data_IF_736418300042
#
_entry.id   IF_736418300042
#
_cell.length_a   1.000
_cell.length_b   1.000
_cell.length_c   1.000
_cell.angle_alpha   90.00
_cell.angle_beta   90.00
_cell.angle_gamma   90.00
#
_symmetry.space_group_name_H-M   'P 1'
#
loop_
_entity.id
_entity.type
_entity.pdbx_description
1 polymer ?
#
# COMPACT_ATOMS: atom_id res chain seq x y z
N UNK A 1 10.61 -2.02 3.85
CA UNK A 1 9.15 -1.99 4.25
C UNK A 1 8.53 -3.20 5.09
N UNK A 2 7.50 -2.61 5.69
CA UNK A 2 6.81 -3.03 6.32
C UNK A 2 5.04 -3.59 6.13
N UNK A 3 4.87 -4.41 6.57
CA UNK A 3 3.39 -4.69 5.49
C UNK A 3 2.61 -4.67 7.01
N UNK A 4 1.85 -3.04 7.28
CA UNK A 4 0.84 -2.47 8.37
C UNK A 4 -0.36 -3.63 8.49
N UNK A 5 -0.79 -3.99 6.57
CA UNK A 5 -1.90 -4.70 6.43
C UNK A 5 -1.38 -5.56 5.06
N UNK A 6 -2.54 -6.73 5.07
CA UNK A 6 -2.11 -7.27 3.82
C UNK A 6 -3.29 -7.60 3.28
N UNK A 7 -4.39 -7.09 3.95
CA UNK A 7 -5.49 -8.23 3.46
C UNK A 7 -6.20 -6.77 3.07
N UNK A 8 -7.46 -6.93 2.23
CA UNK A 8 -8.34 -6.17 1.28
C UNK A 8 -10.16 -6.29 1.45
N UNK A 9 -10.53 -5.43 0.65
CA UNK A 9 -12.06 -5.78 -0.12
C UNK A 9 -12.97 -5.43 1.47
N UNK A 10 -14.17 -5.01 1.48
CA UNK A 10 -14.93 -4.89 2.24
C UNK A 10 -15.12 -5.55 3.52
N UNK A 11 -15.28 -7.51 3.05
CA UNK A 11 -15.47 -8.24 4.10
C UNK A 11 -13.95 -8.48 4.99
N UNK A 12 -12.62 -8.53 4.36
CA UNK A 12 -11.69 -8.51 5.21
C UNK A 12 -11.69 -7.33 5.68
N UNK A 13 -11.87 -5.98 5.61
CA UNK A 13 -12.14 -5.05 6.49
C UNK A 13 -13.13 -4.81 7.49
N UNK A 14 -14.47 -5.42 7.21
CA UNK A 14 -15.35 -5.61 8.10
C UNK A 14 -15.31 -6.19 9.29
N UNK A 15 -14.05 -7.63 9.24
CA UNK A 15 -14.08 -8.30 10.23
C UNK A 15 -12.38 -8.59 10.52
N UNK A 16 -11.71 -7.20 10.10
CA UNK A 16 -10.44 -7.43 10.15
C UNK A 16 -9.60 -8.88 10.62
N UNK A 17 -10.01 -9.78 9.53
CA UNK A 17 -9.43 -11.55 9.62
C UNK A 17 -7.98 -11.06 9.18
N UNK A 18 -7.49 -9.94 8.63
CA UNK A 18 -6.28 -9.58 8.26
C UNK A 18 -6.31 -7.83 8.17
N UNK A 19 -6.05 -6.97 8.99
CA UNK A 19 -5.42 -5.30 9.03
C UNK A 19 -5.38 -5.15 7.64
N UNK A 20 -5.57 -3.73 6.72
CA UNK A 20 -5.90 -3.21 6.16
C UNK A 20 -4.57 -1.89 6.15
N UNK A 21 -4.09 -2.19 7.40
CA UNK A 21 -3.02 -0.81 7.57
C UNK A 21 -2.12 -0.42 6.23
N UNK A 22 -2.09 -1.07 5.07
CA UNK A 22 -1.08 -0.49 4.17
C UNK A 22 0.28 -0.97 4.67
N UNK A 23 1.53 -0.06 3.84
CA UNK A 23 2.50 -0.21 3.95
C UNK A 23 3.10 0.84 4.58
N UNK A 24 4.29 0.55 5.63
CA UNK A 24 5.36 1.45 5.89
C UNK A 24 6.55 1.63 5.34
N UNK A 25 7.14 2.59 4.58
CA UNK A 25 8.54 2.82 3.99
C UNK A 25 9.43 3.32 4.44
N UNK A 26 10.58 2.66 4.47
CA UNK A 26 11.92 3.33 5.00
C UNK A 26 12.64 3.60 3.76
N UNK A 27 13.11 5.09 3.61
CA UNK A 27 13.74 4.61 1.78
C UNK A 27 14.81 5.80 2.72
N UNK A 28 15.96 6.06 1.94
CA UNK A 28 16.84 7.48 1.82
C UNK A 28 17.43 6.93 3.38
N UNK A 29 17.65 8.73 3.60
CA UNK A 29 18.68 8.61 5.17
C UNK A 29 17.60 8.66 6.38
N UNK A 30 16.87 7.31 6.28
CA UNK A 30 15.94 7.49 7.64
C UNK A 30 14.56 8.13 6.80
N UNK A 31 13.80 8.27 5.79
CA UNK A 31 12.50 8.95 5.39
C UNK A 31 11.46 7.80 5.95
N UNK A 32 10.29 8.22 6.26
CA UNK A 32 9.25 7.25 6.36
C UNK A 32 8.10 7.68 5.65
N UNK A 33 7.62 6.49 4.87
CA UNK A 33 6.33 6.66 3.66
C UNK A 33 5.51 5.71 4.03
N UNK A 34 4.47 6.51 4.23
CA UNK A 34 3.34 5.17 4.87
C UNK A 34 2.60 5.47 3.34
N UNK A 35 1.54 4.42 2.85
CA UNK A 35 0.85 3.98 1.76
C UNK A 35 -0.60 3.70 1.93
N UNK A 36 -1.15 3.83 1.82
CA UNK A 36 -2.54 3.59 2.17
C UNK A 36 -3.14 2.91 3.50
N UNK A 37 -3.17 3.81 4.56
CA UNK A 37 -3.43 3.65 5.92
C UNK A 37 -4.86 3.55 5.93
N UNK A 38 -5.12 2.29 5.73
CA UNK A 38 -6.84 1.93 6.37
C UNK A 38 -6.57 1.10 7.74
N UNK A 39 -7.78 0.81 8.03
CA UNK A 39 -7.90 0.20 9.48
C UNK A 39 -6.92 -1.09 10.06
N UNK A 40 -6.36 -0.36 11.22
CA UNK A 40 -5.58 -1.59 11.85
C UNK A 40 -4.21 -0.75 11.97
N UNK A 41 -3.85 0.14 10.94
CA UNK A 41 -2.97 1.00 10.56
C UNK A 41 -1.88 1.10 12.29
N UNK A 42 -2.58 2.23 12.71
CA UNK A 42 -2.08 2.56 14.07
C UNK A 42 -2.16 1.47 15.04
N UNK A 43 -3.01 0.84 15.39
CA UNK A 43 -2.65 -0.94 16.04
C UNK A 43 -1.53 -1.36 15.57
N UNK A 44 -1.13 -1.77 14.46
CA UNK A 44 -0.21 -2.47 14.07
C UNK A 44 1.13 -1.66 14.11
N UNK A 45 1.25 -0.31 13.99
CA UNK A 45 2.09 0.51 14.31
C UNK A 45 2.84 0.07 15.92
N UNK A 46 1.47 0.30 16.52
CA UNK A 46 1.49 0.32 18.24
C UNK A 46 2.85 -1.22 18.44
N UNK A 47 2.03 -2.30 18.29
CA UNK A 47 3.06 -3.16 17.95
C UNK A 47 4.06 -3.62 17.68
N UNK A 48 4.26 -2.77 16.59
CA UNK A 48 6.18 -3.08 16.47
C UNK A 48 7.12 -1.93 17.16
N UNK A 49 6.07 -1.00 18.07
CA UNK A 49 6.97 0.15 18.78
C UNK A 49 7.22 1.20 17.34
N UNK A 50 6.50 1.28 16.59
CA UNK A 50 6.77 2.48 15.78
C UNK A 50 5.68 3.35 15.93
N UNK A 51 6.68 4.60 16.00
CA UNK A 51 5.96 6.34 16.60
C UNK A 51 5.18 7.16 15.14
N UNK A 52 3.80 7.08 15.00
CA UNK A 52 3.29 7.66 13.91
C UNK A 52 4.19 9.12 13.55
N UNK A 53 4.92 9.65 14.69
CA UNK A 53 5.25 11.25 14.43
C UNK A 53 6.75 11.10 13.43
N UNK A 54 7.22 9.82 13.32
CA UNK A 54 8.61 9.73 12.52
C UNK A 54 8.00 9.67 10.86
N UNK A 55 7.06 9.26 10.65
CA UNK A 55 6.01 9.74 9.44
C UNK A 55 6.50 10.68 8.67
N UNK A 56 7.13 11.14 7.69
CA UNK A 56 7.43 11.98 6.87
C UNK A 56 6.36 12.54 6.02
N UNK A 57 5.65 11.51 5.16
CA UNK A 57 4.93 11.58 4.05
C UNK A 57 3.83 10.30 4.00
N UNK A 58 2.79 10.72 3.13
CA UNK A 58 1.26 9.92 3.69
C UNK A 58 1.23 9.92 1.74
N UNK A 59 0.14 8.75 1.20
CA UNK A 59 0.41 8.33 0.32
C UNK A 59 -1.59 7.66 0.82
N UNK A 60 -2.58 8.14 -0.18
CA UNK A 60 -3.30 7.45 -0.37
C UNK A 60 -3.98 7.26 -1.76
N UNK A 61 -4.14 6.55 -2.30
CA UNK A 61 -4.15 6.15 -3.43
C UNK A 61 -5.66 5.97 -4.07
N UNK A 62 -6.97 5.80 -3.21
CA UNK A 62 -8.34 5.96 -3.51
C UNK A 62 -8.99 6.08 -2.13
N UNK A 63 -10.75 6.69 -2.72
CA UNK A 63 -11.24 6.41 -1.50
C UNK A 63 -11.81 5.42 -1.01
N UNK A 64 -11.63 4.43 -0.94
CA UNK A 64 -12.30 3.49 -0.44
C UNK A 64 -11.86 3.18 0.95
N UNK A 65 -12.60 2.56 1.72
CA UNK A 65 -12.45 2.72 3.25
C UNK A 65 -10.91 1.93 4.04
N UNK A 66 -10.73 0.88 3.11
CA UNK A 66 -9.81 -0.16 3.42
C UNK A 66 -8.20 0.54 3.09
N UNK A 67 -8.36 1.72 2.89
CA UNK A 67 -6.75 2.44 2.16
C UNK A 67 -6.66 3.89 2.78
N UNK A 68 -7.95 4.59 3.12
CA UNK A 68 -7.91 5.81 4.32
C UNK A 68 -7.90 6.08 5.27
N UNK A 69 -8.76 4.73 6.01
CA UNK A 69 -10.02 4.94 6.96
C UNK A 69 -8.96 5.39 8.31
N UNK A 70 -7.87 5.02 8.73
CA UNK A 70 -6.67 5.69 9.82
C UNK A 70 -5.69 6.73 9.16
N UNK A 71 -5.83 7.32 7.99
CA UNK A 71 -5.15 8.64 7.10
C UNK A 71 -5.11 9.34 8.11
N UNK A 72 -6.25 10.25 8.93
CA UNK A 72 -6.44 11.75 9.53
C UNK A 72 -5.81 11.25 10.78
N UNK A 73 -6.00 9.97 11.26
CA UNK A 73 -5.25 9.49 12.45
C UNK A 73 -3.37 9.67 12.70
N UNK A 74 -3.32 8.84 11.42
CA UNK A 74 -1.84 9.07 10.97
C UNK A 74 -1.42 10.23 10.84
N UNK A 75 -2.27 11.50 9.99
CA UNK A 75 -1.90 12.74 9.82
C UNK A 75 -1.40 13.87 11.43
N UNK A 76 -2.50 12.99 12.47
CA UNK A 76 -2.53 13.97 13.30
C UNK A 76 -1.07 13.60 14.33
N UNK A 77 -0.35 12.05 13.91
CA UNK A 77 0.38 11.45 14.60
C UNK A 77 1.76 12.08 13.78
N UNK A 78 1.80 12.43 12.71
CA UNK A 78 2.31 13.10 11.87
C UNK A 78 3.35 14.45 12.29
N UNK A 79 1.95 15.24 12.99
CA UNK A 79 1.90 16.75 13.33
C UNK A 79 1.85 17.06 14.53
N UNK A 80 2.46 15.64 15.35
CA UNK A 80 2.43 15.53 16.93
C UNK A 80 0.95 15.99 17.52
N UNK A 81 -0.25 15.72 17.37
CA UNK A 81 -1.59 15.87 17.87
C UNK A 81 -2.12 17.21 17.15
N UNK A 82 -1.46 17.70 16.20
CA UNK A 82 -1.80 19.02 15.53
C UNK A 82 -1.25 20.27 15.81
N UNK A 83 -0.20 19.76 16.33
CA UNK A 83 1.04 21.14 16.93
C UNK A 83 1.79 21.85 15.84
N UNK A 84 2.33 20.75 15.32
CA UNK A 84 3.13 21.11 14.29
C UNK A 84 2.45 21.03 12.64
N UNK A 85 3.08 21.80 11.82
CA UNK A 85 2.41 22.30 10.68
C UNK A 85 3.63 21.19 10.11
N UNK A 86 3.71 20.27 9.58
CA UNK A 86 4.78 19.41 8.95
C UNK A 86 3.94 18.29 8.05
N UNK A 87 5.05 17.35 7.66
CA UNK A 87 4.59 16.36 6.53
C UNK A 87 4.26 17.04 5.22
N UNK A 88 3.93 15.42 4.44
CA UNK A 88 3.42 15.91 3.22
C UNK A 88 2.42 14.72 2.94
N UNK A 89 1.43 15.19 2.13
CA UNK A 89 0.14 14.46 2.22
C UNK A 89 -0.38 14.24 -0.04
N UNK A 90 0.31 13.06 -0.01
CA UNK A 90 0.13 12.99 -1.81
C UNK A 90 -1.63 11.91 -1.58
N UNK A 91 -2.62 12.29 -2.59
CA UNK A 91 -3.58 11.81 -2.33
C UNK A 91 -4.64 12.06 -3.96
N UNK A 92 -4.93 11.09 -4.69
CA UNK A 92 -5.84 11.09 -5.60
C UNK A 92 -6.92 12.05 -5.55
N UNK A 93 -7.43 12.56 -6.64
CA UNK A 93 -8.37 13.55 -6.69
C UNK A 93 -9.40 13.66 -5.67
N UNK A 94 -10.08 11.94 -6.09
CA UNK A 94 -11.37 11.75 -5.49
C UNK A 94 -10.78 11.35 -3.75
N UNK A 95 -9.58 11.78 -3.33
CA UNK A 95 -8.96 11.61 -2.06
C UNK A 95 -9.26 13.08 -1.06
N UNK A 96 -8.71 14.10 -1.71
CA UNK A 96 -8.48 15.35 -1.89
C UNK A 96 -9.55 15.92 -1.94
N UNK A 97 -10.44 15.84 -3.19
CA UNK A 97 -11.39 16.75 -3.31
C UNK A 97 -12.65 16.35 -3.30
N UNK A 98 -12.84 14.96 -3.50
CA UNK A 98 -14.22 14.21 -3.77
C UNK A 98 -14.34 14.42 -5.28
N UNK A 99 -15.17 13.00 -5.88
CA UNK A 99 -15.90 12.77 -7.22
C UNK A 99 -16.59 12.21 -7.32
N UNK A 100 -18.02 12.67 -7.04
CA UNK A 100 -19.27 12.01 -7.51
C UNK A 100 -19.84 11.62 -6.32
N UNK A 101 -19.55 10.78 -6.25
CA UNK A 101 -20.51 9.91 -4.77
C UNK A 101 -18.76 9.77 -3.49
N UNK A 102 -17.82 9.78 -4.25
CA UNK A 102 -16.80 9.21 -3.09
C UNK A 102 -16.38 10.46 -3.10
N UNK A 103 -15.60 10.28 -1.92
CA UNK A 103 -14.78 11.44 -1.13
C UNK A 103 -15.28 12.77 -0.91
N UNK A 104 -14.53 13.84 0.36
CA UNK A 104 -13.55 13.90 0.24
C UNK A 104 -12.82 12.81 1.83
N UNK A 105 -12.06 12.37 1.43
CA UNK A 105 -11.56 11.30 2.31
C UNK A 105 -10.92 12.22 3.55
N UNK A 106 -10.48 13.60 3.64
CA UNK A 106 -9.12 13.78 4.35
C UNK A 106 -10.02 15.04 4.52
N UNK A 107 -10.21 15.89 6.23
CA UNK A 107 -11.26 16.84 6.59
C UNK A 107 -10.16 17.99 6.12
N UNK A 108 -11.14 19.30 5.87
CA UNK A 108 -10.37 20.29 5.51
C UNK A 108 -9.64 20.90 7.07
N UNK A 109 -9.89 20.34 7.93
CA UNK A 109 -9.12 20.56 9.27
C UNK A 109 -7.74 20.22 9.01
N UNK A 110 -7.85 18.83 8.68
CA UNK A 110 -6.54 18.04 8.56
C UNK A 110 -5.24 18.37 7.58
N UNK A 111 -6.32 19.26 6.23
CA UNK A 111 -5.88 19.31 5.39
C UNK A 111 -4.77 20.57 5.56
N UNK A 112 -5.69 21.54 6.60
CA UNK A 112 -4.70 22.50 6.97
C UNK A 112 -3.56 22.71 7.44
N UNK A 113 -3.45 21.55 8.46
CA UNK A 113 -2.39 21.21 9.51
C UNK A 113 -1.21 20.64 8.88
N UNK A 114 -1.50 19.67 7.57
CA UNK A 114 -0.76 19.22 7.23
C UNK A 114 0.41 20.49 6.27
N UNK A 115 1.44 20.28 5.90
CA UNK A 115 2.36 21.21 5.90
C UNK A 115 2.23 21.30 4.15
N UNK A 116 2.04 20.60 3.44
CA UNK A 116 2.02 20.05 2.31
C UNK A 116 1.13 19.41 1.52
N UNK A 117 0.38 19.50 0.21
CA UNK A 117 -0.77 18.25 -0.19
C UNK A 117 -0.58 18.38 -1.78
N UNK A 118 -0.14 17.29 -2.35
CA UNK A 118 -0.34 17.33 -3.60
C UNK A 118 -1.34 15.95 -4.00
N UNK A 119 -1.74 16.44 -5.20
CA UNK A 119 -2.94 15.64 -5.96
C UNK A 119 -2.27 15.04 -7.21
N UNK A 120 -2.75 13.87 -6.77
CA UNK A 120 -1.84 12.45 -7.22
C UNK A 120 -2.64 12.52 -8.84
N UNK A 121 -1.67 12.31 -10.44
CA UNK A 121 -2.37 12.51 -11.63
C UNK A 121 -1.48 11.39 -12.39
N UNK A 122 -2.67 10.37 -12.87
CA UNK A 122 -0.98 9.18 -13.39
C UNK A 122 -0.68 10.05 -14.89
N UNK A 123 0.70 9.53 -14.98
CA UNK A 123 2.01 9.57 -15.62
C UNK A 123 2.69 10.80 -15.25
N UNK A 124 2.02 11.16 -14.42
CA UNK A 124 3.22 12.09 -13.76
C UNK A 124 4.73 11.44 -12.68
N UNK A 125 5.41 12.16 -12.92
CA UNK A 125 6.83 11.84 -12.08
C UNK A 125 6.88 12.96 -10.96
N UNK A 126 6.71 12.35 -9.43
CA UNK A 126 6.78 13.47 -8.65
C UNK A 126 7.93 12.73 -7.46
N UNK A 127 8.82 13.68 -6.52
CA UNK A 127 9.51 13.15 -5.46
C UNK A 127 8.89 13.20 -4.47
N UNK A 128 9.21 12.44 -3.56
CA UNK A 128 8.81 11.92 -1.92
C UNK A 128 10.27 11.73 -1.53
N UNK A 129 10.45 12.91 -0.75
CA UNK A 129 11.58 13.19 -0.19
C UNK A 129 12.56 12.21 -0.42
N UNK A 130 13.02 12.50 -1.73
CA UNK A 130 14.07 12.00 -2.48
C UNK A 130 13.92 10.43 -3.05
N UNK A 131 12.88 9.84 -2.91
CA UNK A 131 12.29 8.82 -3.88
C UNK A 131 11.47 9.25 -5.22
N UNK A 132 12.41 9.05 -5.85
CA UNK A 132 11.62 9.01 -7.21
C UNK A 132 10.49 8.06 -7.68
N UNK A 133 9.45 8.86 -8.03
CA UNK A 133 8.05 7.99 -8.31
C UNK A 133 7.29 8.43 -9.11
N UNK A 134 6.82 7.18 -9.81
CA UNK A 134 5.88 7.57 -11.22
C UNK A 134 4.34 7.11 -10.40
N UNK A 135 3.98 7.75 -11.07
CA UNK A 135 2.29 8.24 -10.69
C UNK A 135 1.49 6.77 -12.02
N UNK A 136 1.07 5.90 -11.41
CA UNK A 136 0.12 4.87 -12.48
C UNK A 136 -0.76 4.83 -12.44
N UNK A 137 -1.74 4.31 -13.90
CA UNK A 137 -3.11 4.60 -14.01
C UNK A 137 -3.26 2.84 -13.37
N UNK A 138 -4.87 2.75 -12.92
CA UNK A 138 -5.30 1.64 -12.76
C UNK A 138 -6.63 1.50 -13.26
N UNK A 139 -7.36 0.66 -13.11
CA UNK A 139 -8.81 0.72 -13.62
C UNK A 139 -9.58 -0.12 -12.10
N UNK A 140 -10.16 1.10 -11.96
CA UNK A 140 -10.95 0.58 -10.68
C UNK A 140 -12.47 1.20 -10.70
N UNK A 141 -12.99 1.01 -9.77
CA UNK A 141 -14.42 1.72 -9.17
C UNK A 141 -14.57 3.15 -8.94
N UNK A 142 -12.89 3.69 -8.00
CA UNK A 142 -12.75 4.73 -8.28
C UNK A 142 -11.97 5.22 -9.19
N UNK A 143 -12.49 5.78 -10.02
CA UNK A 143 -11.93 5.85 -11.82
C UNK A 143 -10.35 7.27 -11.42
N UNK A 144 -10.11 7.80 -9.77
CA UNK A 144 -8.78 8.17 -9.71
C UNK A 144 -7.80 8.07 -9.27
N UNK A 145 -8.18 6.64 -8.34
CA UNK A 145 -7.67 5.59 -8.14
C UNK A 145 -6.17 5.38 -8.70
N UNK A 146 -4.50 5.78 -8.00
CA UNK A 146 -3.25 5.36 -8.76
C UNK A 146 -2.42 4.58 -8.53
N UNK A 147 -1.81 3.82 -8.97
CA UNK A 147 -0.34 3.08 -8.71
C UNK A 147 0.57 3.56 -8.88
N UNK A 148 1.78 3.34 -8.36
CA UNK A 148 3.21 3.45 -8.08
C UNK A 148 4.29 2.87 -8.49
N UNK A 149 5.60 3.45 -9.21
CA UNK A 149 6.43 2.96 -9.35
C UNK A 149 7.99 3.49 -8.31
N UNK A 150 8.75 2.97 -7.63
CA UNK A 150 9.71 4.22 -6.69
C UNK A 150 11.08 3.13 -7.36
N UNK A 151 11.24 4.23 -7.49
CA UNK A 151 13.23 4.02 -7.90
C UNK A 151 13.77 3.92 -6.10
N UNK A 152 14.03 3.08 -5.40
CA UNK A 152 14.87 2.26 -4.66
C UNK A 152 16.25 2.57 -4.69
N UNK A 153 16.77 3.05 -5.55
CA UNK A 153 18.08 2.88 -5.62
C UNK A 153 18.78 1.73 -6.27
N UNK A 154 17.95 0.41 -5.50
CA UNK A 154 18.47 -1.09 -5.68
C UNK A 154 17.21 -1.71 -6.64
N UNK A 155 16.81 -0.93 -7.56
CA UNK A 155 15.85 -1.09 -8.55
C UNK A 155 14.37 -0.83 -8.58
N UNK A 156 13.62 -0.90 -9.26
CA UNK A 156 11.66 -0.11 -9.10
C UNK A 156 11.10 -1.01 -8.87
N UNK A 157 10.70 -0.73 -7.70
CA UNK A 157 9.60 -1.34 -6.96
C UNK A 157 8.10 -0.93 -7.11
N UNK A 158 7.37 -1.65 -8.03
CA UNK A 158 5.62 -1.31 -8.45
C UNK A 158 5.09 -1.43 -7.08
N UNK A 159 4.14 -0.79 -6.69
CA UNK A 159 2.80 -0.96 -6.00
C UNK A 159 2.01 -0.87 -7.20
N UNK A 160 1.07 -1.76 -7.18
CA UNK A 160 -0.03 -1.68 -7.96
C UNK A 160 -1.16 -1.36 -7.81
N UNK A 161 -1.82 -0.69 -7.26
CA UNK A 161 -2.87 -0.76 -6.42
C UNK A 161 -3.94 -1.39 -6.62
N UNK A 162 -5.41 -0.85 -6.03
CA UNK A 162 -6.30 -1.80 -6.89
C UNK A 162 -6.73 -1.67 -8.35
N UNK A 163 -6.48 -2.77 -8.73
CA UNK A 163 -7.20 -2.48 -10.38
C UNK A 163 -7.64 -4.45 -10.99
N UNK A 164 -8.66 -3.87 -11.87
CA UNK A 164 -8.78 -4.85 -12.98
C UNK A 164 -7.21 -5.29 -13.54
N UNK A 165 -7.53 -6.34 -14.26
CA UNK A 165 -6.51 -7.08 -15.14
C UNK A 165 -6.51 -6.35 -16.59
N UNK A 166 -5.22 -5.46 -16.70
CA UNK A 166 -5.31 -5.08 -18.22
C UNK A 166 -3.88 -5.57 -18.44
N UNK A 167 -3.50 -5.37 -19.63
CA UNK A 167 -2.18 -5.40 -20.91
C UNK A 167 -1.38 -4.37 -20.54
N UNK A 168 -2.47 -3.12 -20.89
CA UNK A 168 -2.21 -1.77 -20.97
C UNK A 168 -1.37 -1.10 -19.28
N UNK A 169 -2.25 -1.84 -18.45
CA UNK A 169 -2.12 -1.86 -16.97
C UNK A 169 -0.25 -2.17 -16.58
N UNK A 170 -0.63 -3.64 -16.60
CA UNK A 170 0.65 -4.44 -16.40
C UNK A 170 1.89 -3.73 -17.07
N UNK A 171 1.97 -3.29 -18.47
CA UNK A 171 3.02 -3.04 -19.08
C UNK A 171 3.20 -1.62 -18.58
N UNK A 172 2.98 -1.04 -17.75
CA UNK A 172 3.42 0.30 -17.19
C UNK A 172 4.62 0.31 -15.96
N UNK A 173 3.92 -1.12 -15.48
CA UNK A 173 5.24 -1.72 -14.32
C UNK A 173 6.28 -2.56 -14.78
N UNK A 174 6.72 -2.87 -16.02
CA UNK A 174 7.62 -3.52 -17.01
C UNK A 174 8.84 -3.03 -16.55
N UNK A 175 9.88 -4.03 -16.22
CA UNK A 175 10.96 -3.74 -15.51
C UNK A 175 10.95 -3.62 -14.30
N UNK A 176 9.94 -3.66 -13.14
CA UNK A 176 10.46 -3.85 -11.88
C UNK A 176 11.23 -4.39 -11.24
N UNK A 177 12.02 -4.47 -10.12
CA UNK A 177 12.48 -5.72 -9.81
C UNK A 177 11.65 -6.17 -8.89
N UNK A 178 10.46 -5.99 -8.12
CA UNK A 178 9.70 -6.27 -6.66
C UNK A 178 8.30 -5.76 -7.61
N UNK A 179 7.12 -6.65 -7.40
CA UNK A 179 6.27 -5.94 -7.81
C UNK A 179 5.39 -6.52 -6.93
N UNK A 180 4.53 -5.68 -5.62
CA UNK A 180 3.13 -5.57 -5.30
C UNK A 180 1.85 -5.59 -5.64
N UNK A 181 1.17 -6.73 -5.67
CA UNK A 181 -0.07 -6.80 -6.72
C UNK A 181 -0.88 -6.94 -5.34
N UNK A 182 -2.18 -6.05 -5.37
CA UNK A 182 -3.59 -6.57 -4.97
C UNK A 182 -4.61 -7.57 -5.64
N UNK A 183 -3.99 -8.92 -5.12
CA UNK A 183 -4.42 -9.81 -5.64
C UNK A 183 -5.97 -10.32 -4.71
N UNK A 184 -7.31 -10.02 -4.66
CA UNK A 184 -8.00 -9.93 -4.20
C UNK A 184 -9.34 -11.11 -3.61
N UNK A 185 -9.25 -11.84 -5.03
CA UNK A 185 -9.93 -13.37 -4.95
C UNK A 185 -8.70 -14.65 -5.62
N UNK A 186 -9.58 -15.95 -5.74
CA UNK A 186 -9.46 -17.08 -6.22
C UNK A 186 -9.81 -17.30 -7.36
N UNK A 187 -9.54 -17.88 -8.10
CA UNK A 187 -9.88 -17.96 -9.79
C UNK A 187 -11.14 -18.39 -10.00
N UNK A 188 -11.56 -19.35 -8.93
CA UNK A 188 -13.08 -19.83 -9.09
C UNK A 188 -14.13 -18.66 -8.34
N UNK A 189 -13.24 -17.22 -8.12
CA UNK A 189 -14.64 -16.21 -7.42
C UNK A 189 -13.78 -15.11 -8.30
N UNK A 190 -14.28 -14.28 -9.43
CA UNK A 190 -13.83 -13.10 -10.02
C UNK A 190 -14.78 -12.23 -9.48
N UNK A 191 -13.99 -11.03 -8.90
CA UNK A 191 -15.03 -9.63 -8.69
C UNK A 191 -14.48 -8.54 -9.09
N UNK A 192 -15.15 -7.58 -10.30
CA UNK A 192 -14.77 -6.76 -11.13
C UNK A 192 -14.17 -5.70 -10.44
N UNK A 193 -12.72 -4.85 -11.47
CA UNK A 193 -11.78 -4.32 -10.95
C UNK A 193 -10.97 -5.07 -9.77
N UNK A 194 -11.09 -6.17 -9.57
CA UNK A 194 -9.79 -6.72 -8.74
C UNK A 194 -8.78 -8.24 -9.60
N UNK A 195 -7.98 -8.51 -9.11
CA UNK A 195 -7.17 -9.32 -9.55
C UNK A 195 -7.56 -10.74 -9.39
N UNK A 196 -7.62 -11.52 -9.88
CA UNK A 196 -7.37 -13.26 -8.99
C UNK A 196 -5.98 -13.02 -9.46
N UNK A 197 -5.81 -15.22 -8.67
CA UNK A 197 -4.91 -15.38 -9.08
C UNK A 197 -4.64 -15.84 -10.44
N UNK A 198 -5.61 -16.02 -11.56
CA UNK A 198 -5.08 -16.12 -13.32
C UNK A 198 -4.39 -14.66 -13.51
N UNK A 199 -5.14 -13.70 -13.22
CA UNK A 199 -4.74 -12.32 -13.67
C UNK A 199 -3.15 -11.81 -13.02
N UNK A 200 -3.32 -11.86 -11.78
CA UNK A 200 -1.98 -12.05 -11.01
C UNK A 200 -0.67 -12.54 -11.65
N UNK A 201 -1.05 -14.16 -12.21
CA UNK A 201 -0.27 -14.53 -12.92
C UNK A 201 0.18 -13.82 -14.22
N UNK A 202 -0.77 -13.51 -15.18
CA UNK A 202 -0.40 -13.01 -16.58
C UNK A 202 -0.20 -11.53 -16.45
N UNK A 203 0.17 -10.85 -15.54
CA UNK A 203 0.65 -9.67 -15.04
C UNK A 203 1.87 -9.32 -14.79
N UNK A 204 2.70 -10.61 -13.94
CA UNK A 204 3.72 -11.35 -13.57
C UNK A 204 4.33 -11.70 -14.71
N UNK A 205 3.81 -12.34 -15.69
CA UNK A 205 4.48 -12.56 -17.08
C UNK A 205 4.97 -11.19 -17.65
N UNK A 206 3.70 -10.01 -18.23
CA UNK A 206 4.13 -9.26 -18.70
C UNK A 206 5.43 -7.82 -18.16
N UNK A 207 5.24 -8.10 -16.77
CA UNK A 207 6.63 -7.21 -15.93
C UNK A 207 7.47 -8.09 -15.84
N UNK A 208 7.46 -9.19 -15.48
CA UNK A 208 9.02 -10.60 -15.49
C UNK A 208 9.83 -9.65 -13.86
N UNK A 209 9.42 -9.61 -13.12
CA UNK A 209 9.78 -9.15 -11.97
C UNK A 209 11.14 -10.19 -11.06
N UNK A 210 11.82 -9.80 -9.97
CA UNK A 210 12.65 -10.64 -9.34
C UNK A 210 11.38 -11.28 -8.51
N UNK A 211 10.60 -10.66 -7.80
CA UNK A 211 10.15 -10.94 -6.75
C UNK A 211 8.20 -10.52 -7.07
N UNK A 212 7.28 -11.19 -6.75
CA UNK A 212 6.07 -11.04 -7.23
C UNK A 212 5.62 -11.05 -5.38
N UNK A 213 4.96 -10.25 -5.05
CA UNK A 213 3.99 -10.33 -3.46
C UNK A 213 2.65 -9.93 -3.86
N UNK A 214 2.14 -11.00 -3.80
CA UNK A 214 0.65 -10.64 -3.01
C UNK A 214 0.15 -10.07 -1.62
N UNK A 215 -0.61 -8.86 -1.99
CA UNK A 215 -1.41 -8.34 -0.83
C UNK A 215 -2.70 -8.23 -1.05
N UNK A 216 -3.44 -7.21 -0.24
CA UNK A 216 -4.67 -6.89 -0.22
C UNK A 216 -5.89 -8.21 -0.79
N UNK A 217 -5.54 -9.13 0.14
CA UNK A 217 -5.98 -10.30 0.35
C UNK A 217 -7.94 -10.47 0.98
N UNK A 218 -8.35 -10.58 -0.19
CA UNK A 218 -9.97 -11.05 0.05
C UNK A 218 -10.34 -12.05 1.04
N UNK A 219 -11.45 -11.96 1.68
CA UNK A 219 -11.87 -13.26 2.70
C UNK A 219 -11.73 -14.32 2.17
N UNK A 220 -11.82 -14.98 0.62
CA UNK A 220 -12.06 -15.96 0.24
C UNK A 220 -10.67 -16.48 0.07
N UNK A 221 -9.57 -15.50 -0.78
CA UNK A 221 -8.09 -15.61 -0.84
C UNK A 221 -7.31 -16.22 0.59
N UNK A 222 -7.53 -15.16 1.14
CA UNK A 222 -7.43 -15.87 2.76
C UNK A 222 -7.81 -17.45 3.09
N UNK A 223 -9.29 -17.49 2.73
CA UNK A 223 -9.88 -18.82 2.97
C UNK A 223 -8.95 -20.21 1.90
N UNK A 224 -8.76 -20.25 1.38
CA UNK A 224 -8.33 -20.54 0.07
C UNK A 224 -6.63 -20.89 0.32
N UNK A 225 -6.27 -20.01 1.08
CA UNK A 225 -4.34 -20.37 1.76
C UNK A 225 -3.97 -19.82 0.51
N UNK A 226 -3.46 -18.17 1.11
CA UNK A 226 -3.07 -17.24 0.12
C UNK A 226 -1.88 -17.58 -0.61
N UNK A 227 -0.78 -18.22 0.75
CA UNK A 227 0.80 -18.76 -0.05
C UNK A 227 0.19 -20.30 -0.70
N UNK A 228 -0.50 -20.41 -0.99
CA UNK A 228 -0.78 -21.93 -1.97
C UNK A 228 -0.70 -21.37 -3.47
N UNK A 229 -2.14 -20.24 -3.27
CA UNK A 229 -1.97 -19.18 -4.46
C UNK A 229 -0.96 -18.43 -4.92
N UNK A 230 -0.15 -17.64 -4.10
CA UNK A 230 1.26 -17.32 -5.04
C UNK A 230 1.99 -18.45 -5.46
N UNK A 231 2.04 -19.88 -4.81
CA UNK A 231 3.01 -20.91 -5.47
C UNK A 231 2.29 -21.06 -6.79
N UNK A 232 1.09 -21.31 -7.06
CA UNK A 232 0.11 -21.24 -8.00
C UNK A 232 0.52 -20.32 -9.06
N UNK A 233 0.69 -19.73 -9.23
CA UNK A 233 1.22 -18.22 -9.96
C UNK A 233 2.39 -18.22 -9.96
N UNK A 234 3.57 -18.61 -9.08
CA UNK A 234 5.00 -19.33 -9.49
C UNK A 234 5.13 -20.04 -10.11
N UNK A 235 4.31 -21.04 -10.37
CA UNK A 235 4.53 -22.47 -10.91
C UNK A 235 4.11 -21.97 -12.64
N UNK A 236 2.79 -21.12 -13.11
CA UNK A 236 2.95 -20.08 -14.17
C UNK A 236 3.70 -19.88 -14.71
N UNK A 237 4.58 -18.62 -14.13
CA UNK A 237 5.15 -18.00 -14.76
C UNK A 237 7.00 -18.26 -14.41
N UNK A 238 7.05 -19.46 -13.92
CA UNK A 238 8.17 -18.90 -13.15
C UNK A 238 9.01 -18.15 -12.65
N UNK A 239 8.36 -17.11 -12.25
CA UNK A 239 8.74 -15.72 -11.59
C UNK A 239 8.50 -16.39 -9.57
N UNK A 240 9.94 -15.94 -8.56
CA UNK A 240 9.07 -16.31 -7.45
C UNK A 240 8.21 -15.12 -6.70
N UNK A 241 7.33 -15.83 -6.38
CA UNK A 241 6.39 -15.39 -5.95
C UNK A 241 5.66 -15.86 -4.63
N UNK A 242 4.84 -14.72 -3.87
CA UNK A 242 5.27 -14.99 -2.55
C UNK A 242 3.27 -14.41 -1.96
N UNK A 243 2.91 -14.57 -1.11
CA UNK A 243 1.66 -14.19 -0.19
C UNK A 243 2.52 -13.56 1.20
N UNK A 244 2.38 -12.36 1.56
CA UNK A 244 2.71 -11.74 2.83
C UNK A 244 1.99 -11.50 3.93
N UNK A 245 2.27 -11.76 5.59
CA UNK A 245 1.29 -11.63 6.40
C UNK A 245 1.68 -10.13 6.95
N UNK A 246 0.37 -9.77 7.53
CA UNK A 246 0.71 -8.69 8.35
C UNK A 246 1.76 -8.53 9.56
N UNK A 247 2.23 -7.62 9.30
CA UNK A 247 4.12 -7.37 9.89
C UNK A 247 4.82 -8.40 9.41
N UNK A 248 4.88 -8.49 8.20
CA UNK A 248 6.42 -8.99 7.53
C UNK A 248 6.95 -7.52 7.03
N UNK A 249 8.24 -8.12 6.84
CA UNK A 249 9.11 -6.77 6.61
C UNK A 249 9.65 -7.18 5.20
N UNK A 250 9.70 -6.57 4.26
CA UNK A 250 10.45 -6.85 2.66
C UNK A 250 11.52 -5.90 3.09
N UNK A 251 12.65 -6.23 2.54
CA UNK A 251 14.33 -5.25 2.80
C UNK A 251 14.39 -6.12 1.42
N UNK A 252 14.89 -4.97 0.54
CA UNK A 252 14.88 -4.44 -0.66
C UNK A 252 16.70 -3.92 -0.75
N UNK A 253 17.29 -4.62 -0.81
CA UNK A 253 18.93 -4.26 -1.08
C UNK A 253 19.56 -4.92 -2.10
N UNK A 254 21.13 -5.47 -2.03
CA UNK A 254 21.57 -6.19 -3.42
C UNK A 254 20.66 -7.69 -3.49
N UNK A 255 20.18 -7.91 -2.24
CA UNK A 255 19.36 -9.38 -2.42
C UNK A 255 17.78 -8.68 -1.56
N UNK A 256 17.32 -9.73 -1.63
CA UNK A 256 15.39 -9.50 -1.38
C UNK A 256 15.76 -10.51 -0.15
N UNK A 257 15.04 -9.95 0.96
CA UNK A 257 15.13 -11.05 2.18
C UNK A 257 13.30 -10.42 2.71
N UNK A 258 12.54 -11.41 3.35
CA UNK A 258 11.50 -11.52 4.33
C UNK A 258 11.58 -12.03 5.42
N UNK A 259 11.56 -11.29 6.41
CA UNK A 259 11.47 -11.40 7.57
C UNK A 259 9.82 -11.14 8.49
N UNK A 260 10.11 -11.59 9.44
CA UNK A 260 8.82 -10.78 10.68
C UNK A 260 9.09 -9.74 11.71
N UNK A 261 7.84 -8.75 11.59
CA UNK A 261 8.51 -8.15 12.71
C UNK A 261 8.44 -7.82 14.05
N UNK A 262 9.32 -7.96 14.79
CA UNK A 262 8.77 -8.38 16.29
C UNK A 262 7.76 -7.84 17.17
N UNK A 263 7.04 -8.22 17.96
CA UNK A 263 5.59 -7.59 17.90
C UNK A 263 5.58 -7.87 19.34
N UNK A 264 4.70 -6.37 20.14
CA UNK A 264 5.32 -6.30 21.38
C UNK A 264 3.83 -5.88 21.99
N UNK A 265 3.44 -6.63 23.20
CA UNK A 265 1.77 -6.55 23.90
C UNK A 265 1.83 -5.67 25.04
N UNK A 266 2.87 -4.55 25.06
CA UNK A 266 3.26 -4.17 26.05
C UNK A 266 2.22 -2.19 26.17
N UNK A 267 2.39 -1.51 27.25
CA UNK A 267 1.78 0.17 27.47
C UNK A 267 3.25 0.51 26.64
N UNK A 268 3.01 0.81 25.89
CA UNK A 268 4.29 1.08 25.02
C UNK A 268 4.21 3.14 24.68
N UNK A 269 4.42 3.86 25.40
CA UNK A 269 4.61 5.47 25.07
C UNK A 269 5.63 6.12 24.50
N UNK A 270 5.56 6.34 23.11
CA UNK A 270 7.09 7.10 22.44
C UNK A 270 7.49 8.03 23.25
N UNK A 271 9.15 8.38 23.23
CA UNK A 271 9.80 9.13 23.61
C UNK A 271 9.80 10.69 23.07
N UNK A 272 9.14 10.38 21.70
CA UNK A 272 8.73 11.73 20.95
C UNK A 272 7.56 12.32 21.87
N UNK A 273 6.92 12.20 22.54
CA UNK A 273 5.55 13.09 22.99
C UNK A 273 6.33 14.45 23.57
N UNK A 274 5.22 15.33 22.87
CA UNK A 274 5.19 16.77 23.08
C UNK A 274 5.52 17.09 24.50
#
# INVERSE_FOLDING_TARGET
MTFLGTGGGRHTTMYQTRSTGGILVEHGDGKHLHIDPGPGALTNMKKIHYDPSKTDSLIVSHAHPDHYSDAESVIEGMTFGCWKKRGHLYGSPTVIRGEGALGPCISKYHLGIIRDVTVLEPGTVIDIDGLRTEVCRTDHSDPTNVGFRFDSGCGTVSYVSDTGYSEEIALQHRGSRVLILPVTTPDDLRIPYHLCTEDAAAFIDIVKPELAVFIHLGIMMIKKDPKKQALEAEKRTGVRTISVRDLDILDIDKAISISQSKTYDDEWIPDSSP
#
